data_IF_440783762208
#
_entry.id   IF_440783762208
#
_cell.length_a   1.000
_cell.length_b   1.000
_cell.length_c   1.000
_cell.angle_alpha   90.00
_cell.angle_beta   90.00
_cell.angle_gamma   90.00
#
_symmetry.space_group_name_H-M   'P 1'
#
loop_
_entity.id
_entity.type
_entity.pdbx_description
1 polymer ?
#
# COMPACT_ATOMS: atom_id res chain seq x y z
N UNK A 1 -25.81 58.15 -18.90
CA UNK A 1 -25.31 57.36 -17.60
C UNK A 1 -25.14 55.83 -18.31
N UNK A 2 -24.07 55.35 -18.65
CA UNK A 2 -23.63 53.63 -18.83
C UNK A 2 -22.05 53.76 -18.43
N UNK A 3 -21.81 53.60 -17.36
CA UNK A 3 -20.55 53.11 -16.75
C UNK A 3 -20.49 51.32 -16.80
N UNK A 4 -19.90 51.34 -17.39
CA UNK A 4 -19.09 49.94 -17.89
C UNK A 4 -17.77 50.02 -17.45
N UNK A 5 -17.25 49.34 -15.85
CA UNK A 5 -16.43 49.44 -15.26
C UNK A 5 -15.41 48.08 -16.11
N UNK A 6 -14.32 48.48 -16.26
CA UNK A 6 -13.27 47.27 -16.36
C UNK A 6 -12.93 46.44 -15.29
N UNK A 7 -13.46 45.20 -15.48
CA UNK A 7 -12.78 44.16 -14.31
C UNK A 7 -11.75 43.47 -14.85
N UNK A 8 -10.68 43.55 -13.93
CA UNK A 8 -9.28 42.67 -14.54
C UNK A 8 -9.17 41.81 -14.26
N UNK A 9 -8.81 40.73 -15.01
CA UNK A 9 -7.96 39.79 -15.27
C UNK A 9 -7.14 39.39 -14.01
N UNK A 10 -7.56 38.61 -13.04
CA UNK A 10 -6.70 38.77 -11.67
C UNK A 10 -6.20 37.00 -11.69
N UNK A 11 -5.03 36.91 -12.62
CA UNK A 11 -3.95 35.75 -12.25
C UNK A 11 -4.02 34.91 -11.08
N UNK A 12 -4.36 34.38 -10.12
CA UNK A 12 -3.72 33.63 -9.00
C UNK A 12 -4.02 32.02 -9.34
N UNK A 13 -2.54 31.54 -9.65
CA UNK A 13 -2.11 30.71 -9.60
C UNK A 13 -2.79 29.53 -8.26
N UNK A 14 -3.28 28.42 -8.76
CA UNK A 14 -3.22 27.32 -8.04
C UNK A 14 -2.29 26.35 -8.45
N UNK A 15 -1.26 26.52 -8.67
CA UNK A 15 -0.26 25.14 -8.18
C UNK A 15 -0.94 24.00 -7.53
N UNK A 16 -1.57 23.11 -8.82
CA UNK A 16 -2.00 21.93 -8.11
C UNK A 16 -1.16 20.98 -7.22
N UNK A 17 -1.85 20.49 -6.61
CA UNK A 17 -1.05 18.71 -5.52
C UNK A 17 -0.60 17.89 -6.65
N UNK A 18 -1.01 18.18 -7.91
CA UNK A 18 -0.62 16.80 -8.79
C UNK A 18 0.52 17.41 -9.64
N UNK A 19 0.90 18.84 -9.20
CA UNK A 19 1.85 19.43 -10.18
C UNK A 19 2.86 19.25 -8.82
N UNK A 20 2.91 18.49 -7.19
CA UNK A 20 3.85 18.15 -6.55
C UNK A 20 4.35 16.38 -6.58
N UNK A 21 3.10 16.25 -6.99
CA UNK A 21 3.54 14.73 -6.96
C UNK A 21 4.25 14.05 -8.40
N UNK A 22 5.27 13.41 -8.64
CA UNK A 22 5.95 13.07 -9.71
C UNK A 22 4.95 12.33 -10.91
N UNK A 23 4.94 12.14 -12.29
CA UNK A 23 4.09 11.41 -12.95
C UNK A 23 4.97 10.69 -13.45
N UNK A 24 5.16 9.65 -13.46
CA UNK A 24 6.11 8.58 -14.08
C UNK A 24 5.75 7.76 -15.18
N UNK A 25 5.93 7.48 -16.25
CA UNK A 25 5.37 6.86 -17.03
C UNK A 25 6.84 5.77 -17.27
N UNK A 26 6.18 4.66 -17.04
CA UNK A 26 7.24 3.00 -16.91
C UNK A 26 6.97 2.21 -18.28
N UNK A 27 5.93 2.96 -19.35
CA UNK A 27 6.07 2.21 -20.69
C UNK A 27 7.12 1.59 -21.15
N UNK A 28 8.34 2.67 -21.56
CA UNK A 28 9.23 2.07 -21.91
C UNK A 28 10.62 1.22 -21.01
N UNK A 29 10.50 1.26 -20.11
CA UNK A 29 11.35 0.59 -19.09
C UNK A 29 10.88 -0.57 -19.07
N UNK A 30 9.18 -0.85 -18.81
CA UNK A 30 8.50 -2.26 -19.29
C UNK A 30 8.86 -2.81 -20.66
N UNK A 31 9.27 -1.80 -21.68
CA UNK A 31 9.53 -2.34 -23.14
C UNK A 31 10.90 -2.70 -22.82
N UNK A 32 12.00 -3.02 -22.01
CA UNK A 32 13.26 -2.76 -22.12
C UNK A 32 14.29 -2.03 -22.39
N UNK A 33 13.70 -0.33 -22.71
CA UNK A 33 15.16 0.27 -23.03
C UNK A 33 15.51 0.62 -21.96
N UNK A 34 16.75 0.71 -22.49
CA UNK A 34 17.95 0.99 -20.98
C UNK A 34 18.02 2.54 -20.61
N UNK A 35 17.47 2.98 -21.37
CA UNK A 35 17.83 4.79 -21.70
C UNK A 35 16.50 5.45 -20.96
N UNK A 36 15.38 4.58 -21.31
CA UNK A 36 14.31 5.42 -19.43
C UNK A 36 14.27 5.23 -18.14
N UNK A 37 15.53 3.85 -18.12
CA UNK A 37 15.37 3.53 -16.87
C UNK A 37 16.16 4.42 -16.13
N UNK A 38 17.01 5.27 -16.25
CA UNK A 38 17.72 6.01 -15.74
C UNK A 38 16.93 7.72 -15.21
N UNK A 39 16.03 7.75 -16.40
CA UNK A 39 15.26 9.22 -16.21
C UNK A 39 14.08 9.12 -15.37
N UNK A 40 13.37 7.29 -15.25
CA UNK A 40 12.33 7.31 -14.32
C UNK A 40 13.53 6.92 -12.85
N UNK A 41 14.16 6.26 -13.08
CA UNK A 41 15.07 6.13 -11.70
C UNK A 41 14.90 7.94 -10.86
N UNK A 42 15.75 8.82 -11.64
CA UNK A 42 15.90 10.27 -11.22
C UNK A 42 14.68 10.79 -10.39
N UNK A 43 13.68 10.60 -11.71
CA UNK A 43 12.93 10.89 -10.69
C UNK A 43 11.79 10.47 -9.54
N UNK A 44 12.17 8.85 -9.60
CA UNK A 44 11.59 8.62 -8.36
C UNK A 44 12.65 8.14 -7.22
N UNK A 45 13.77 8.82 -7.05
CA UNK A 45 15.04 9.06 -6.28
C UNK A 45 14.08 10.21 -5.37
N UNK A 46 13.70 11.57 -6.55
CA UNK A 46 13.38 12.83 -5.97
C UNK A 46 12.01 12.40 -5.47
N UNK A 47 11.27 11.91 -6.02
CA UNK A 47 9.85 11.15 -5.71
C UNK A 47 10.17 11.17 -3.96
N UNK A 48 11.43 9.72 -3.86
CA UNK A 48 10.78 9.26 -2.39
C UNK A 48 11.72 10.16 -1.25
N UNK A 49 12.86 10.92 -2.08
CA UNK A 49 13.98 11.96 -1.17
C UNK A 49 12.91 12.87 -0.56
N UNK A 50 12.36 13.84 -1.46
CA UNK A 50 11.38 15.03 -1.57
C UNK A 50 10.43 14.77 -1.19
N UNK A 51 9.13 13.83 -1.80
CA UNK A 51 8.17 13.86 -1.67
C UNK A 51 6.88 13.10 -0.94
N UNK A 52 7.62 11.40 -1.28
CA UNK A 52 6.86 10.49 -0.84
C UNK A 52 6.29 9.84 -1.31
N UNK A 53 5.59 10.10 -2.64
CA UNK A 53 4.54 9.76 -3.56
C UNK A 53 4.75 10.05 -5.15
N UNK A 54 4.29 9.09 -5.43
CA UNK A 54 4.66 9.16 -7.10
C UNK A 54 3.28 8.45 -8.15
N UNK A 55 2.91 9.19 -9.40
CA UNK A 55 2.22 8.56 -10.04
C UNK A 55 2.27 7.41 -10.65
N UNK A 56 2.07 6.58 -10.82
CA UNK A 56 2.31 5.59 -12.21
C UNK A 56 1.62 5.21 -12.73
N UNK A 57 2.05 5.45 -14.56
CA UNK A 57 1.45 5.31 -15.54
C UNK A 57 2.09 4.43 -16.41
N UNK A 58 1.52 4.21 -17.83
CA UNK A 58 2.26 3.13 -18.74
C UNK A 58 2.67 1.46 -17.83
N UNK A 59 1.98 1.52 -17.02
CA UNK A 59 1.93 0.10 -16.19
C UNK A 59 1.52 -1.17 -16.69
N UNK A 60 0.16 -1.21 -17.95
CA UNK A 60 0.31 -2.13 -18.58
C UNK A 60 -0.83 -3.22 -18.06
N UNK A 61 -1.65 -2.54 -16.62
CA UNK A 61 -2.30 -3.62 -16.19
C UNK A 61 -3.46 -2.93 -16.82
N UNK A 62 -4.36 -4.38 -16.92
CA UNK A 62 -5.48 -3.20 -18.01
C UNK A 62 -6.93 -2.91 -16.83
N UNK A 63 -7.28 -1.73 -17.09
CA UNK A 63 -8.70 -1.19 -16.41
C UNK A 63 -9.22 -1.75 -16.15
N UNK A 64 -10.02 -2.47 -17.18
CA UNK A 64 -11.42 -3.23 -16.92
C UNK A 64 -10.93 -4.88 -15.81
N UNK A 65 -9.94 -4.73 -15.36
CA UNK A 65 -9.27 -5.80 -14.51
C UNK A 65 -9.43 -4.86 -13.04
N UNK A 66 -8.89 -3.76 -12.93
CA UNK A 66 -9.35 -2.89 -12.00
C UNK A 66 -10.17 -2.16 -11.32
N UNK A 67 -11.39 -2.31 -12.31
CA UNK A 67 -12.56 -1.84 -12.20
C UNK A 67 -12.99 -2.92 -11.73
N UNK A 68 -13.42 -4.50 -12.40
CA UNK A 68 -14.11 -5.74 -11.70
C UNK A 68 -13.48 -6.07 -10.36
N UNK A 69 -11.80 -5.79 -9.90
CA UNK A 69 -11.51 -5.79 -8.60
C UNK A 69 -12.48 -4.76 -7.82
N UNK A 70 -12.53 -3.52 -8.49
CA UNK A 70 -13.53 -3.11 -7.10
C UNK A 70 -15.03 -2.77 -7.38
N UNK A 71 -15.75 -3.68 -8.32
CA UNK A 71 -16.70 -4.13 -8.17
C UNK A 71 -16.95 -5.59 -7.06
N UNK A 72 -15.85 -6.56 -7.21
CA UNK A 72 -15.62 -7.64 -6.71
C UNK A 72 -15.58 -7.17 -5.19
N UNK A 73 -14.72 -6.03 -4.53
CA UNK A 73 -14.88 -5.67 -3.31
C UNK A 73 -15.84 -5.19 -2.71
N UNK A 74 -16.32 -4.20 -3.54
CA UNK A 74 -18.28 -3.98 -3.36
C UNK A 74 -18.91 -5.23 -3.15
N UNK A 75 -18.96 -6.09 -4.21
CA UNK A 75 -19.84 -7.41 -3.82
C UNK A 75 -19.39 -8.15 -2.27
N UNK A 76 -18.15 -8.61 -1.93
CA UNK A 76 -17.75 -8.59 -0.71
C UNK A 76 -18.79 -7.74 0.55
N UNK A 77 -18.26 -6.63 0.28
CA UNK A 77 -18.63 -5.86 1.27
C UNK A 77 -20.06 -6.11 1.36
N UNK A 78 -21.05 -5.92 0.51
CA UNK A 78 -22.43 -5.97 0.61
C UNK A 78 -23.15 -7.35 0.99
N UNK A 79 -22.13 -8.82 1.15
CA UNK A 79 -22.58 -9.75 1.93
C UNK A 79 -22.92 -9.28 3.08
N UNK A 80 -23.95 -10.38 3.69
CA UNK A 80 -24.51 -10.32 5.25
C UNK A 80 -22.96 -10.03 6.30
N UNK A 81 -23.30 -9.63 7.25
CA UNK A 81 -22.00 -9.84 8.26
C UNK A 81 -21.85 -11.08 8.92
N UNK A 82 -22.89 -11.95 8.74
CA UNK A 82 -22.53 -13.66 9.33
C UNK A 82 -21.37 -13.89 7.90
N UNK A 83 -21.80 -14.10 6.78
CA UNK A 83 -20.98 -14.46 5.27
C UNK A 83 -19.42 -13.83 6.16
N UNK A 84 -19.17 -12.90 5.78
CA UNK A 84 -18.17 -12.37 6.41
C UNK A 84 -17.48 -12.46 7.44
N UNK A 85 -18.15 -12.87 8.14
CA UNK A 85 -17.40 -13.21 9.30
C UNK A 85 -17.10 -15.02 9.86
N UNK A 86 -17.75 -15.82 8.61
CA UNK A 86 -17.41 -16.75 8.36
C UNK A 86 -15.66 -16.94 8.17
N UNK A 87 -15.33 -15.82 7.36
CA UNK A 87 -14.43 -15.43 6.88
C UNK A 87 -13.40 -14.61 7.55
N UNK A 88 -13.43 -14.54 9.24
CA UNK A 88 -12.89 -13.59 9.99
C UNK A 88 -10.90 -13.56 10.00
N UNK A 89 -10.64 -12.49 9.99
CA UNK A 89 -8.66 -12.34 9.80
C UNK A 89 -8.50 -13.51 10.75
N UNK A 90 -7.77 -14.41 10.66
CA UNK A 90 -7.17 -15.52 10.67
C UNK A 90 -5.36 -14.67 11.25
N UNK A 91 -4.72 -16.05 12.10
CA UNK A 91 -3.29 -15.44 12.38
C UNK A 91 -2.42 -14.80 10.74
N UNK A 92 -2.74 -15.81 9.93
CA UNK A 92 -1.71 -15.41 8.69
C UNK A 92 -1.81 -13.97 7.97
N UNK A 93 -3.10 -12.88 8.89
CA UNK A 93 -3.17 -11.79 8.34
C UNK A 93 -4.23 -12.07 6.81
N UNK A 94 -5.23 -13.57 6.69
CA UNK A 94 -5.59 -13.28 5.99
C UNK A 94 -7.37 -13.70 6.21
N UNK A 95 -8.03 -12.99 5.37
CA UNK A 95 -9.63 -12.65 5.68
C UNK A 95 -10.25 -11.79 6.35
N UNK A 96 -11.65 -11.38 6.87
CA UNK A 96 -11.87 -10.42 7.06
C UNK A 96 -11.88 -9.64 8.43
N UNK A 97 -11.89 -8.73 8.47
CA UNK A 97 -11.25 -7.28 9.60
C UNK A 97 -12.79 -6.69 9.48
N UNK A 98 -13.36 -7.07 10.89
CA UNK A 98 -14.99 -6.28 11.03
C UNK A 98 -14.54 -4.67 10.70
N UNK A 99 -15.74 -4.09 10.80
CA UNK A 99 -15.54 -2.60 11.31
C UNK A 99 -15.33 -2.21 12.51
N UNK A 100 -14.16 -1.63 12.71
CA UNK A 100 -13.27 -1.03 13.75
C UNK A 100 -13.28 -2.12 14.57
N UNK A 101 -12.40 -3.06 13.75
CA UNK A 101 -12.39 -4.13 14.91
C UNK A 101 -10.37 -3.27 15.15
N UNK A 102 -9.85 -2.70 14.38
CA UNK A 102 -8.40 -2.03 14.52
C UNK A 102 -8.37 -0.61 14.84
N UNK A 103 -7.06 -1.00 16.11
CA UNK A 103 -7.23 0.96 16.38
C UNK A 103 -5.50 0.65 16.01
N UNK A 104 -5.17 1.81 15.13
CA UNK A 104 -3.30 1.82 14.75
C UNK A 104 -3.03 2.50 16.27
N UNK A 105 -2.07 1.74 17.60
CA UNK A 105 -1.63 2.27 18.25
C UNK A 105 -0.46 2.63 18.12
N UNK A 106 0.85 1.88 17.09
CA UNK A 106 1.81 2.36 17.23
C UNK A 106 2.47 3.18 15.71
N UNK A 107 2.16 4.46 15.82
CA UNK A 107 2.25 5.31 14.72
C UNK A 107 3.02 6.62 15.34
N UNK A 108 4.51 6.36 14.47
CA UNK A 108 5.10 7.70 15.49
C UNK A 108 4.58 8.87 14.39
N UNK A 109 3.26 8.41 13.62
CA UNK A 109 2.76 9.90 12.96
C UNK A 109 1.42 10.84 14.01
N UNK A 110 0.75 9.70 14.77
CA UNK A 110 0.25 10.30 15.25
C UNK A 110 -0.68 9.28 16.36
N UNK A 111 -0.69 9.75 17.85
CA UNK A 111 -1.89 9.15 19.15
C UNK A 111 -2.83 8.90 18.74
N UNK A 112 -2.97 7.61 18.01
CA UNK A 112 -4.66 7.02 17.74
C UNK A 112 -5.41 6.64 18.78
N UNK A 113 -6.30 6.62 19.82
CA UNK A 113 -6.93 5.97 20.49
C UNK A 113 -8.19 5.82 19.91
N UNK A 114 -8.68 5.70 18.84
CA UNK A 114 -10.17 5.31 18.47
C UNK A 114 -9.86 4.07 16.97
N UNK A 115 -10.73 2.90 17.17
CA UNK A 115 -11.03 2.00 16.27
C UNK A 115 -11.32 2.87 15.28
N UNK A 116 -10.45 2.68 13.88
CA UNK A 116 -10.51 2.74 12.41
C UNK A 116 -11.73 2.52 12.42
N UNK A 117 -12.45 3.54 11.11
CA UNK A 117 -14.09 3.58 10.83
C UNK A 117 -13.97 2.63 9.19
N UNK A 118 -13.30 1.35 9.20
CA UNK A 118 -13.64 0.68 7.95
C UNK A 118 -13.65 -1.09 8.51
N UNK A 119 -13.62 -1.18 7.51
CA UNK A 119 -13.75 -2.81 7.54
C UNK A 119 -12.82 -3.21 6.30
N UNK A 120 -12.20 -4.66 6.09
CA UNK A 120 -11.51 -5.04 4.70
C UNK A 120 -10.97 -6.61 4.82
N UNK A 121 -11.16 -7.10 3.55
CA UNK A 121 -10.23 -8.59 3.33
C UNK A 121 -9.25 -8.51 2.98
N UNK A 122 -8.61 -9.61 3.17
CA UNK A 122 -6.89 -9.48 3.43
C UNK A 122 -6.91 -10.68 2.04
N UNK A 123 -6.15 -10.78 1.41
CA UNK A 123 -5.36 -11.57 0.75
C UNK A 123 -4.01 -11.83 0.28
N UNK A 124 -3.49 -13.02 0.28
CA UNK A 124 -2.11 -13.00 0.26
C UNK A 124 -2.08 -13.32 -0.54
N UNK A 125 -1.04 -14.42 -1.26
CA UNK A 125 -0.17 -15.20 -2.27
C UNK A 125 -1.13 -16.38 -2.51
N UNK A 126 -1.89 -16.67 -3.67
CA UNK A 126 -2.60 -17.77 -3.55
C UNK A 126 -1.79 -19.08 -3.73
N UNK A 127 -1.52 -19.38 -2.40
CA UNK A 127 -0.48 -20.45 -2.23
C UNK A 127 -1.58 -22.09 -2.18
N UNK A 128 -1.23 -23.28 -3.26
CA UNK A 128 -1.84 -24.36 -3.10
C UNK A 128 -1.95 -25.00 -1.56
N UNK A 129 -2.72 -25.57 -1.19
CA UNK A 129 -2.76 -26.06 -0.02
C UNK A 129 -1.53 -27.47 0.22
N UNK A 130 -0.85 -27.79 -0.72
CA UNK A 130 0.48 -28.75 -0.48
C UNK A 130 1.59 -28.10 -0.82
N UNK A 131 1.63 -26.95 -0.89
CA UNK A 131 2.72 -25.75 -0.79
C UNK A 131 3.55 -25.88 0.56
N UNK A 132 5.35 -26.32 0.48
CA UNK A 132 5.79 -26.58 1.86
C UNK A 132 5.50 -25.70 2.84
N UNK A 133 5.54 -24.35 2.41
CA UNK A 133 5.20 -23.20 3.45
C UNK A 133 4.08 -23.50 4.10
N UNK A 134 2.83 -23.68 3.52
CA UNK A 134 1.46 -24.03 3.97
C UNK A 134 1.41 -24.83 5.11
N UNK A 135 2.08 -26.37 4.47
CA UNK A 135 2.02 -27.45 5.26
C UNK A 135 2.77 -27.34 6.51
N UNK A 136 4.17 -26.31 6.69
CA UNK A 136 4.79 -25.96 7.44
C UNK A 136 4.51 -25.09 8.89
N UNK A 137 2.88 -24.86 8.11
CA UNK A 137 2.25 -23.57 8.78
C UNK A 137 3.19 -22.00 8.94
N UNK A 138 3.55 -21.68 7.90
CA UNK A 138 4.76 -20.55 7.80
C UNK A 138 4.00 -19.55 8.40
N UNK A 139 4.27 -18.49 8.87
CA UNK A 139 3.50 -17.73 9.54
C UNK A 139 3.27 -16.81 7.89
N UNK A 140 1.99 -16.19 7.61
CA UNK A 140 1.99 -15.15 6.31
C UNK A 140 1.81 -15.83 5.10
N UNK A 141 2.19 -17.22 4.96
CA UNK A 141 2.16 -17.98 3.80
C UNK A 141 1.07 -19.08 4.32
N UNK A 142 -0.63 -19.06 4.48
CA UNK A 142 -1.27 -19.76 4.13
C UNK A 142 -2.33 -19.63 3.25
N UNK A 143 -2.86 -20.64 3.12
CA UNK A 143 -4.19 -20.74 2.13
C UNK A 143 -5.43 -19.31 2.42
N UNK A 144 -5.49 -19.04 1.47
CA UNK A 144 -6.52 -17.89 1.54
C UNK A 144 -8.07 -18.52 1.49
N UNK A 145 -8.65 -17.57 2.14
CA UNK A 145 -10.28 -17.36 2.72
C UNK A 145 -11.60 -17.24 2.32
N UNK A 146 -11.16 -18.26 0.47
CA UNK A 146 -12.38 -17.37 -0.53
C UNK A 146 -13.99 -17.64 -0.05
N UNK A 147 -15.01 -16.26 -0.32
CA UNK A 147 -16.55 -16.64 -0.39
C UNK A 147 -16.62 -17.36 -0.93
N UNK A 148 -17.60 -18.69 -0.90
CA UNK A 148 -18.04 -19.72 -1.27
C UNK A 148 -19.67 -19.27 -2.17
N UNK A 149 -20.10 -17.62 -1.78
CA UNK A 149 -21.11 -17.21 -2.18
C UNK A 149 -20.97 -16.31 -3.91
N UNK A 150 -19.80 -16.27 -3.94
CA UNK A 150 -19.76 -15.39 -4.97
C UNK A 150 -18.78 -16.11 -6.19
N UNK A 151 -19.56 -16.74 -7.24
CA UNK A 151 -18.76 -17.32 -8.35
C UNK A 151 -17.91 -15.83 -9.11
N UNK A 152 -17.08 -16.43 -9.21
CA UNK A 152 -15.65 -16.07 -10.58
C UNK A 152 -14.86 -14.71 -9.47
N UNK A 153 -15.09 -14.81 -7.98
CA UNK A 153 -14.58 -13.82 -6.82
C UNK A 153 -13.21 -14.13 -6.99
N UNK A 154 -12.41 -15.32 -6.94
CA UNK A 154 -11.19 -15.79 -6.41
C UNK A 154 -10.49 -15.71 -8.01
N UNK A 155 -11.27 -15.62 -8.96
CA UNK A 155 -10.39 -15.49 -10.53
C UNK A 155 -10.19 -14.75 -10.59
N UNK A 156 -10.95 -13.67 -10.80
CA UNK A 156 -10.81 -12.12 -10.38
C UNK A 156 -9.55 -11.67 -9.70
N UNK A 157 -9.50 -11.58 -8.50
CA UNK A 157 -8.87 -11.31 -7.52
C UNK A 157 -7.45 -12.12 -7.78
N UNK A 158 -6.95 -13.24 -8.18
CA UNK A 158 -5.60 -13.69 -8.53
C UNK A 158 -5.31 -13.30 -9.81
N UNK A 159 -6.67 -13.10 -10.85
CA UNK A 159 -5.62 -12.72 -12.09
C UNK A 159 -5.36 -11.10 -11.88
N UNK A 160 -5.76 -10.24 -10.94
CA UNK A 160 -5.25 -8.99 -10.41
C UNK A 160 -3.96 -9.35 -9.79
N UNK A 161 -4.22 -9.93 -9.03
CA UNK A 161 -2.48 -9.89 -7.63
C UNK A 161 -1.62 -10.56 -8.75
N UNK A 162 -1.82 -11.38 -9.47
CA UNK A 162 -0.58 -11.62 -10.86
C UNK A 162 -0.38 -10.77 -11.59
N UNK A 163 -1.10 -9.59 -12.20
CA UNK A 163 -0.81 -8.48 -12.93
C UNK A 163 -0.18 -7.68 -12.23
N UNK A 164 -0.36 -7.49 -10.72
CA UNK A 164 0.14 -6.56 -9.88
C UNK A 164 1.98 -7.05 -9.01
N UNK A 165 1.53 -7.79 -9.02
CA UNK A 165 3.51 -8.89 -8.96
C UNK A 165 3.74 -8.42 -10.28
N UNK A 166 3.62 -9.06 -11.53
CA UNK A 166 4.12 -8.90 -12.79
C UNK A 166 4.91 -7.04 -12.99
N UNK A 167 3.86 -6.65 -12.36
CA UNK A 167 3.89 -4.61 -12.81
C UNK A 167 5.32 -4.40 -11.91
N UNK A 168 4.90 -5.37 -10.25
CA UNK A 168 6.30 -4.42 -9.33
C UNK A 168 7.20 -5.14 -9.94
N UNK A 169 7.48 -6.38 -10.05
CA UNK A 169 9.13 -7.08 -10.24
C UNK A 169 9.19 -6.50 -11.61
N UNK A 170 8.87 -5.85 -12.75
CA UNK A 170 8.80 -4.96 -13.64
C UNK A 170 9.33 -3.72 -13.41
N UNK A 171 8.82 -3.24 -11.82
CA UNK A 171 9.82 -2.02 -11.53
C UNK A 171 11.11 -2.07 -10.60
N UNK A 172 11.23 -2.77 -10.28
CA UNK A 172 12.44 -2.95 -9.55
C UNK A 172 13.56 -2.57 -9.87
N UNK A 173 14.37 -2.48 -11.36
CA UNK A 173 15.29 -1.82 -11.56
C UNK A 173 15.31 -0.23 -11.16
N UNK A 174 14.22 -0.05 -11.19
CA UNK A 174 13.88 1.85 -11.38
C UNK A 174 13.94 1.94 -9.78
N UNK A 175 14.02 1.00 -8.84
CA UNK A 175 14.31 1.47 -7.47
C UNK A 175 15.84 1.38 -7.14
N UNK A 176 16.07 -0.14 -7.66
CA UNK A 176 17.79 -0.38 -7.77
C UNK A 176 18.65 0.55 -8.16
N UNK A 177 18.24 1.58 -9.50
CA UNK A 177 18.77 2.57 -10.03
C UNK A 177 18.73 3.87 -8.93
N UNK A 178 17.50 4.02 -8.96
CA UNK A 178 17.13 4.85 -7.35
C UNK A 178 18.12 5.40 -6.75
N UNK A 179 18.83 4.15 -6.04
CA UNK A 179 19.14 4.04 -5.03
C UNK A 179 20.69 3.90 -5.39
N UNK A 180 21.10 4.01 -6.36
CA UNK A 180 22.92 3.74 -7.20
C UNK A 180 23.18 2.32 -6.79
N UNK A 181 22.27 1.56 -6.99
CA UNK A 181 22.94 -0.16 -7.06
C UNK A 181 22.47 -0.48 -8.68
N UNK A 182 23.24 -1.62 -9.16
CA UNK A 182 22.90 -2.17 -10.15
C UNK A 182 21.21 -2.49 -10.46
N UNK A 183 20.80 -2.80 -11.55
CA UNK A 183 19.38 -2.78 -12.04
C UNK A 183 19.23 -3.82 -11.02
N UNK A 184 19.84 -4.98 -11.04
CA UNK A 184 19.14 -6.32 -10.95
C UNK A 184 19.39 -6.90 -9.72
N UNK A 185 19.93 -5.54 -8.69
CA UNK A 185 20.23 -5.20 -7.05
C UNK A 185 19.17 -6.40 -6.69
N UNK A 186 17.89 -6.35 -6.73
CA UNK A 186 16.96 -6.77 -5.74
C UNK A 186 16.45 -7.88 -6.26
N UNK A 187 16.44 -8.49 -7.58
CA UNK A 187 16.61 -9.80 -8.37
C UNK A 187 16.19 -11.13 -7.54
N UNK A 188 17.18 -11.40 -6.75
CA UNK A 188 17.41 -12.52 -5.85
C UNK A 188 16.53 -12.54 -4.61
N UNK A 189 16.18 -11.25 -4.16
CA UNK A 189 15.36 -10.54 -3.17
C UNK A 189 14.21 -11.47 -2.93
N UNK A 190 13.72 -10.38 -4.32
CA UNK A 190 12.41 -10.63 -4.78
C UNK A 190 12.40 -11.92 -6.00
N UNK A 191 12.62 -13.17 -5.77
CA UNK A 191 12.57 -14.76 -6.36
C UNK A 191 11.08 -15.21 -5.94
N UNK A 192 10.79 -15.03 -4.86
CA UNK A 192 9.75 -15.40 -4.15
C UNK A 192 9.00 -14.44 -3.23
N UNK A 193 8.42 -13.04 -3.87
CA UNK A 193 8.34 -12.11 -3.14
C UNK A 193 6.69 -12.80 -2.60
N UNK A 194 6.70 -11.49 -1.66
CA UNK A 194 5.34 -11.99 -0.84
C UNK A 194 4.30 -10.28 -1.09
N UNK A 195 3.12 -10.72 -0.96
CA UNK A 195 1.93 -9.36 -1.62
C UNK A 195 0.62 -9.92 -0.57
N UNK A 196 0.09 -8.75 -0.24
CA UNK A 196 -0.97 -8.11 0.09
C UNK A 196 -2.32 -7.75 -0.48
N UNK A 197 -2.90 -8.04 -0.99
CA UNK A 197 -4.31 -7.47 -1.85
C UNK A 197 -5.19 -6.81 -0.12
N UNK A 198 -5.40 -5.62 -0.48
CA UNK A 198 -6.04 -5.30 0.65
C UNK A 198 -7.54 -4.36 0.08
N UNK A 199 -8.23 -5.39 0.33
CA UNK A 199 -9.96 -5.22 0.09
C UNK A 199 -10.92 -4.23 1.05
N UNK A 200 -10.58 -2.76 0.97
CA UNK A 200 -11.27 -2.23 2.45
C UNK A 200 -12.41 -1.34 1.93
N UNK A 201 -13.49 -1.19 2.69
CA UNK A 201 -14.35 -0.60 2.67
C UNK A 201 -14.72 0.53 4.13
N UNK A 202 -15.09 1.98 3.07
CA UNK A 202 -14.52 3.17 4.04
C UNK A 202 -16.27 3.53 3.59
N UNK A 203 -17.44 3.27 5.35
CA UNK A 203 -18.63 3.87 4.67
C UNK A 203 -18.70 5.88 4.64
N UNK A 204 -19.25 5.94 3.79
CA UNK A 204 -19.81 7.42 4.59
C UNK A 204 -19.74 7.89 5.72
N UNK A 205 -18.85 8.76 6.04
CA UNK A 205 -19.07 9.63 7.69
C UNK A 205 -19.14 10.80 7.74
N UNK A 206 -20.11 11.54 7.90
CA UNK A 206 -20.57 13.03 7.64
C UNK A 206 -19.75 14.04 8.41
N UNK A 207 -19.74 13.73 9.85
CA UNK A 207 -18.63 13.90 11.15
C UNK A 207 -18.15 13.05 11.56
N UNK A 208 -17.02 12.90 11.63
CA UNK A 208 -16.04 12.62 12.45
C UNK A 208 -15.38 13.30 13.86
N UNK A 209 -15.45 12.73 14.90
CA UNK A 209 -15.05 13.04 16.35
C UNK A 209 -14.11 12.92 16.25
N UNK A 210 -13.25 13.96 17.14
CA UNK A 210 -11.45 14.01 17.11
C UNK A 210 -10.91 12.90 17.06
N UNK A 211 -9.59 12.65 16.42
CA UNK A 211 -9.13 11.38 16.54
C UNK A 211 -9.91 10.63 15.45
N UNK A 212 -10.66 10.53 14.89
CA UNK A 212 -11.75 9.48 14.36
C UNK A 212 -11.70 9.65 12.91
N UNK A 213 -11.26 8.73 12.22
CA UNK A 213 -10.58 8.35 11.07
C UNK A 213 -11.41 7.06 10.01
N UNK A 214 -11.36 7.21 8.64
CA UNK A 214 -11.60 5.85 8.58
C UNK A 214 -10.18 4.94 8.48
N UNK A 215 -9.57 5.47 8.43
CA UNK A 215 -8.38 4.99 8.62
C UNK A 215 -7.19 5.66 9.28
N UNK A 216 -6.78 5.77 10.61
CA UNK A 216 -5.97 6.41 11.16
C UNK A 216 -4.84 6.67 10.17
N UNK A 217 -3.74 7.89 10.86
CA UNK A 217 -2.30 8.51 9.79
C UNK A 217 -1.25 7.53 10.48
N UNK A 218 -1.11 6.42 9.55
CA UNK A 218 0.30 5.34 9.73
C UNK A 218 1.05 6.12 8.26
N UNK A 219 2.18 4.90 8.13
CA UNK A 219 3.03 4.26 7.01
C UNK A 219 2.64 3.10 7.21
N UNK A 220 2.92 2.87 5.90
CA UNK A 220 2.64 1.47 5.23
C UNK A 220 3.82 0.61 6.07
N UNK A 221 3.74 -0.90 5.97
CA UNK A 221 4.59 -1.55 5.92
C UNK A 221 5.90 -1.86 5.00
N UNK A 222 5.36 -2.22 3.43
CA UNK A 222 5.95 -2.90 2.76
C UNK A 222 6.84 -1.82 2.15
N UNK A 223 7.93 -2.66 1.18
CA UNK A 223 8.75 -2.04 0.18
C UNK A 223 8.06 -1.34 -0.99
N UNK A 224 7.23 -1.48 -1.25
CA UNK A 224 6.12 -0.67 -1.96
C UNK A 224 4.60 -1.23 -2.05
N UNK A 225 3.86 0.00 -1.92
CA UNK A 225 2.64 -0.12 -2.26
C UNK A 225 1.61 0.61 -3.12
N UNK A 226 1.46 -0.24 -4.25
CA UNK A 226 0.37 -0.20 -5.41
C UNK A 226 -1.20 0.37 -5.19
N UNK A 227 -1.62 1.82 -4.92
CA UNK A 227 -2.48 2.05 -5.06
C UNK A 227 -3.41 2.70 -6.21
N UNK A 228 -4.63 1.51 -6.70
CA UNK A 228 -5.64 2.27 -8.04
C UNK A 228 -6.23 3.22 -7.28
N UNK A 229 -6.78 4.41 -8.22
CA UNK A 229 -7.33 5.20 -8.34
C UNK A 229 -8.71 4.68 -8.04
N UNK A 230 -8.92 5.47 -6.78
CA UNK A 230 -10.60 5.35 -6.66
C UNK A 230 -11.19 6.69 -7.18
N UNK A 231 -12.44 6.74 -7.36
CA UNK A 231 -13.85 7.64 -7.96
C UNK A 231 -14.18 8.42 -6.99
N UNK A 232 -14.24 7.83 -6.01
CA UNK A 232 -14.18 8.67 -4.32
C UNK A 232 -13.40 8.56 -3.80
N UNK A 233 -13.19 10.15 -3.48
CA UNK A 233 -12.26 11.05 -2.55
C UNK A 233 -11.76 10.59 -1.10
N UNK A 234 -11.09 10.81 -0.45
CA UNK A 234 -10.85 10.12 1.12
C UNK A 234 -9.47 9.83 1.66
N UNK A 235 -8.54 9.74 0.17
CA UNK A 235 -7.21 9.20 1.38
C UNK A 235 -6.42 11.00 1.08
N UNK A 236 -6.15 10.89 2.65
CA UNK A 236 -5.11 12.24 2.20
C UNK A 236 -3.22 11.81 2.89
N UNK A 237 -2.60 12.55 1.83
CA UNK A 237 -0.96 12.34 2.29
C UNK A 237 -0.04 13.54 2.87
N UNK A 238 0.22 13.40 3.82
CA UNK A 238 1.72 14.10 4.47
C UNK A 238 2.47 14.10 4.05
N UNK A 239 2.66 15.53 3.32
CA UNK A 239 4.32 16.24 2.31
C UNK A 239 5.44 16.26 3.22
N UNK A 240 6.11 16.26 2.86
CA UNK A 240 7.42 16.77 3.68
C UNK A 240 7.80 17.78 4.21
N UNK A 241 6.84 18.93 3.76
CA UNK A 241 6.80 20.19 4.63
C UNK A 241 5.63 19.82 6.04
N UNK A 242 5.11 18.61 6.32
CA UNK A 242 4.21 17.85 7.42
C UNK A 242 2.97 18.55 7.03
N UNK A 243 2.42 19.15 5.95
CA UNK A 243 1.09 19.64 5.68
C UNK A 243 0.32 18.46 5.05
N UNK A 244 -0.66 17.87 5.42
CA UNK A 244 -1.97 17.31 5.08
C UNK A 244 -2.39 17.71 3.81
N UNK A 245 -2.60 16.98 2.96
CA UNK A 245 -3.07 17.44 1.61
C UNK A 245 -4.22 16.09 1.47
N UNK A 246 -5.27 16.45 0.09
CA UNK A 246 -5.65 15.40 -0.20
C UNK A 246 -5.44 14.62 -1.18
N UNK A 247 -5.41 13.54 -1.66
CA UNK A 247 -4.60 12.65 -2.48
C UNK A 247 -5.67 12.90 -3.97
N UNK A 248 -4.63 14.03 -5.43
CA UNK A 248 -5.22 13.93 -6.21
C UNK A 248 -5.55 12.52 -6.91
N UNK A 249 -6.39 12.24 -8.06
CA UNK A 249 -6.96 11.13 -9.02
C UNK A 249 -6.48 11.45 -9.74
N UNK A 250 -5.38 10.91 -10.80
CA UNK A 250 -5.20 10.57 -12.04
C UNK A 250 -5.63 9.28 -12.71
N UNK A 251 -6.48 9.72 -13.69
CA UNK A 251 -7.37 8.90 -14.23
C UNK A 251 -5.97 7.83 -14.71
N UNK A 252 -6.40 6.34 -14.49
CA UNK A 252 -5.48 5.27 -15.10
C UNK A 252 -4.73 5.12 -14.33
N UNK A 253 -4.19 6.18 -13.46
CA UNK A 253 -2.59 5.56 -12.60
C UNK A 253 -2.82 5.66 -11.51
N UNK A 254 -1.76 4.19 -10.98
CA UNK A 254 -1.59 4.12 -9.62
C UNK A 254 -0.80 5.13 -8.47
N UNK A 255 -1.33 5.51 -7.55
CA UNK A 255 -0.58 6.20 -6.75
C UNK A 255 0.13 5.31 -5.90
N UNK A 256 1.63 5.49 -5.59
CA UNK A 256 2.94 4.52 -5.19
C UNK A 256 3.09 5.45 -4.31
N UNK A 257 3.71 4.92 -2.94
CA UNK A 257 4.79 4.59 -2.14
C UNK A 257 5.39 3.67 -1.35
N UNK A 258 6.37 3.96 -0.86
CA UNK A 258 6.91 2.78 -0.01
C UNK A 258 6.62 3.16 1.69
N UNK A 259 6.89 1.70 1.96
CA UNK A 259 6.66 1.83 3.68
C UNK A 259 7.71 1.47 4.51
N UNK A 260 7.55 1.23 5.74
CA UNK A 260 8.91 0.84 6.30
C UNK A 260 9.93 0.04 6.06
N UNK A 261 9.69 -1.53 5.81
CA UNK A 261 10.77 -1.78 4.79
C UNK A 261 11.40 -1.30 4.16
N UNK A 262 11.24 -0.51 3.07
CA UNK A 262 12.33 0.08 2.09
C UNK A 262 12.79 0.97 2.68
N UNK A 263 12.15 1.94 3.91
CA UNK A 263 12.85 3.16 4.57
C UNK A 263 14.34 2.20 5.02
N UNK A 264 13.75 1.17 6.02
CA UNK A 264 14.94 0.37 7.03
C UNK A 264 16.04 0.32 5.74
N UNK A 265 15.04 -0.63 4.68
CA UNK A 265 16.50 -1.25 3.72
C UNK A 265 17.66 -0.22 3.22
N UNK A 266 16.98 0.95 2.66
CA UNK A 266 17.65 2.30 2.44
C UNK A 266 18.06 3.24 3.15
N UNK A 267 18.46 2.46 4.72
CA UNK A 267 18.79 3.83 6.08
C UNK A 267 18.55 5.06 6.02
N UNK A 268 17.08 5.48 5.62
CA UNK A 268 16.24 6.27 5.72
C UNK A 268 16.13 6.49 4.81
N UNK A 269 16.88 7.07 3.69
CA UNK A 269 16.91 7.68 2.66
C UNK A 269 16.09 7.95 1.34
N UNK A 270 15.33 6.51 1.75
CA UNK A 270 13.76 6.82 0.87
C UNK A 270 12.73 6.70 2.23
N UNK A 271 11.74 7.85 1.82
CA UNK A 271 10.93 8.05 2.91
C UNK A 271 9.76 7.06 3.26
N UNK A 272 8.88 6.65 4.25
CA UNK A 272 8.11 6.22 4.43
C UNK A 272 6.83 6.83 5.11
N UNK A 273 6.40 7.33 4.28
CA UNK A 273 5.29 8.43 3.88
C UNK A 273 3.87 8.44 4.54
N UNK A 274 3.58 9.07 5.40
CA UNK A 274 2.22 8.85 6.04
C UNK A 274 1.61 9.47 5.30
N UNK A 275 0.18 8.57 5.37
CA UNK A 275 -1.20 8.91 4.95
C UNK A 275 -1.89 8.30 6.06
N UNK A 276 -3.49 8.88 5.64
CA UNK A 276 -4.89 8.69 6.06
C UNK A 276 -6.02 8.35 5.24
N UNK A 277 -6.98 8.03 6.25
CA UNK A 277 -8.48 7.79 5.36
C UNK A 277 -10.01 8.67 5.94
N UNK A 278 -10.43 9.44 5.36
CA UNK A 278 -11.47 10.20 6.11
C UNK A 278 -12.43 10.26 4.75
N UNK A 279 -13.54 9.29 4.51
CA UNK A 279 -14.84 9.44 3.65
C UNK A 279 -15.67 10.59 4.13
N UNK A 280 -15.53 11.87 3.19
CA UNK A 280 -16.70 12.60 3.48
C UNK A 280 -17.45 13.04 2.42
N UNK A 281 -17.13 12.17 1.60
CA UNK A 281 -17.71 12.01 -0.24
C UNK A 281 -19.36 12.38 -0.08
N UNK A 282 -20.03 11.34 0.23
CA UNK A 282 -21.55 11.15 0.24
C UNK A 282 -21.88 9.56 0.18
N UNK A 283 -21.17 8.83 0.09
CA UNK A 283 -21.07 7.39 -0.45
C UNK A 283 -20.33 6.68 -0.37
N UNK A 284 -19.93 5.31 -0.26
CA UNK A 284 -19.10 4.25 0.55
C UNK A 284 -18.01 4.53 -0.99
N UNK A 285 -16.91 4.37 0.13
CA UNK A 285 -15.27 4.41 -0.54
C UNK A 285 -14.43 3.09 -0.64
N UNK A 286 -14.30 2.45 -1.54
CA UNK A 286 -13.54 1.15 -1.43
C UNK A 286 -12.25 1.61 -1.85
N UNK A 287 -11.07 0.85 -1.31
CA UNK A 287 -10.06 1.07 -2.09
C UNK A 287 -9.38 -0.63 -1.80
N UNK A 288 -8.05 -0.97 -2.96
CA UNK A 288 -7.71 -2.27 -3.11
C UNK A 288 -5.96 -1.63 -2.91
N UNK A 289 -5.33 -0.93 -1.96
CA UNK A 289 -3.97 -1.55 -1.63
C UNK A 289 -3.46 -2.81 -2.03
N UNK A 290 -2.36 -2.50 -3.08
CA UNK A 290 -1.40 -4.11 -3.24
C UNK A 290 0.03 -3.43 -2.51
N UNK A 291 0.14 -4.56 -1.20
CA UNK A 291 1.74 -4.17 -0.50
C UNK A 291 2.32 -5.45 -1.30
N UNK A 292 3.78 -4.70 -1.78
CA UNK A 292 4.58 -5.60 -2.30
C UNK A 292 5.85 -5.93 -1.49
N UNK A 293 6.72 -7.06 -1.15
CA UNK A 293 7.67 -7.11 -0.75
C UNK A 293 8.76 -8.23 -1.26
N UNK A 294 9.85 -8.41 -0.59
CA UNK A 294 11.00 -9.38 -0.79
C UNK A 294 10.24 -10.58 -0.41
N UNK A 295 11.34 -11.16 -0.53
CA UNK A 295 10.58 -13.11 0.03
C UNK A 295 10.54 -13.08 1.65
N UNK A 296 9.93 -13.78 1.89
CA UNK A 296 9.69 -13.60 3.02
C UNK A 296 10.58 -13.88 4.69
N UNK A 297 11.92 -14.62 4.14
CA UNK A 297 13.34 -14.72 4.82
C UNK A 297 14.26 -14.36 4.64
N UNK A 298 14.43 -13.42 3.37
CA UNK A 298 15.07 -12.84 2.83
C UNK A 298 15.77 -11.86 3.92
N UNK A 299 17.12 -11.63 4.41
CA UNK A 299 17.53 -10.68 5.50
C UNK A 299 17.73 -9.66 4.57
N UNK A 300 16.97 -8.09 5.01
CA UNK A 300 17.46 -7.19 4.43
C UNK A 300 18.60 -5.96 5.63
N UNK A 301 19.67 -6.70 5.08
CA UNK A 301 20.78 -5.74 5.44
C UNK A 301 20.91 -3.91 4.63
N UNK A 302 21.32 -2.98 5.51
CA UNK A 302 21.33 -1.71 4.73
C UNK A 302 22.03 -1.79 3.45
N UNK A 303 21.13 -1.16 2.96
CA UNK A 303 21.65 -0.95 1.61
C UNK A 303 23.24 -0.31 1.34
N UNK A 304 24.49 -1.10 0.23
CA UNK A 304 25.56 -0.51 0.60
C UNK A 304 25.94 0.67 -0.22
N UNK A 305 24.85 1.15 -1.09
CA UNK A 305 24.79 2.68 -1.32
C UNK A 305 24.09 3.41 -0.39
N UNK A 306 23.75 3.30 0.58
CA UNK A 306 23.03 3.89 2.04
C UNK A 306 23.51 3.98 3.22
N UNK A 307 24.78 3.64 3.20
CA UNK A 307 25.77 3.30 4.02
C UNK A 307 26.97 4.34 3.90
N UNK A 308 28.00 4.82 4.68
CA UNK A 308 29.11 5.01 4.39
C UNK A 308 29.83 5.48 6.49
N UNK A 309 31.36 5.94 6.55
CA UNK A 309 31.84 6.05 7.41
C UNK A 309 30.76 7.41 8.55
N UNK A 310 30.23 8.09 7.94
CA UNK A 310 29.64 9.14 7.92
C UNK A 310 27.92 9.33 8.40
N UNK A 311 27.62 7.47 7.75
CA UNK A 311 26.38 7.72 7.74
C UNK A 311 26.03 5.93 8.04
N UNK A 312 26.36 5.15 9.61
CA UNK A 312 26.51 4.07 9.75
C UNK A 312 24.99 3.19 9.36
N UNK A 313 25.03 2.07 9.40
CA UNK A 313 23.45 1.48 9.72
C UNK A 313 22.75 1.83 10.72
N UNK A 314 21.60 2.58 10.59
CA UNK A 314 20.69 2.92 11.69
C UNK A 314 19.69 1.66 12.52
N UNK A 315 19.56 1.06 11.39
CA UNK A 315 18.50 -0.04 11.71
C UNK A 315 19.06 -1.47 12.03
N UNK A 316 18.71 -2.00 12.78
CA UNK A 316 19.60 -3.61 12.52
C UNK A 316 18.80 -4.34 11.54
N UNK A 317 19.42 -5.44 11.02
CA UNK A 317 18.84 -5.98 9.73
C UNK A 317 17.35 -7.15 10.59
N UNK A 318 16.74 -7.48 9.37
CA UNK A 318 15.70 -8.27 9.66
C UNK A 318 15.28 -8.75 8.73
N UNK A 319 13.95 -8.97 9.12
CA UNK A 319 13.39 -10.59 7.64
C UNK A 319 11.87 -9.95 7.63
N UNK A 320 11.23 -9.82 6.50
CA UNK A 320 9.87 -9.35 6.64
C UNK A 320 8.93 -10.11 7.36
N UNK A 321 9.17 -11.51 7.97
CA UNK A 321 8.72 -12.37 8.60
C UNK A 321 9.05 -11.68 10.27
N UNK A 322 9.77 -11.56 10.76
CA UNK A 322 10.30 -11.00 11.79
C UNK A 322 9.92 -9.62 12.27
N UNK A 323 9.94 -8.53 10.74
CA UNK A 323 9.24 -7.75 11.18
C UNK A 323 7.85 -7.21 11.35
N UNK A 324 7.00 -8.17 10.64
CA UNK A 324 5.87 -8.23 10.66
C UNK A 324 5.16 -9.13 11.98
N UNK A 325 6.01 -9.38 12.31
CA UNK A 325 5.58 -10.35 13.73
C UNK A 325 5.81 -9.43 14.65
N UNK A 326 6.52 -8.76 15.11
CA UNK A 326 6.66 -7.91 15.80
C UNK A 326 5.75 -6.38 15.74
N UNK A 327 5.19 -6.01 14.23
CA UNK A 327 4.13 -5.07 13.93
C UNK A 327 3.17 -5.88 14.22
N UNK A 328 2.63 -6.69 14.12
CA UNK A 328 1.44 -7.44 14.52
C UNK A 328 1.31 -7.49 15.94
N UNK A 329 1.77 -7.75 16.83
CA UNK A 329 2.19 -7.54 18.03
C UNK A 329 2.14 -6.52 18.92
N UNK A 330 2.17 -5.50 17.85
CA UNK A 330 2.01 -3.73 18.46
C UNK A 330 0.71 -3.23 18.66
N UNK A 331 0.23 -4.00 17.17
CA UNK A 331 -1.09 -3.37 16.25
C UNK A 331 -2.43 -4.34 16.81
N UNK A 332 -1.70 -5.16 16.66
CA UNK A 332 -3.06 -6.15 16.29
C UNK A 332 -3.29 -7.52 17.59
N UNK A 333 -2.82 -7.15 18.67
CA UNK A 333 -2.35 -7.51 20.22
C UNK A 333 -3.82 -8.78 20.58
N UNK A 334 -5.34 -8.02 19.69
CA UNK A 334 -6.58 -8.40 20.16
C UNK A 334 -6.96 -9.68 19.37
N UNK A 335 -5.87 -10.16 18.46
CA UNK A 335 -6.35 -10.84 17.28
C UNK A 335 -5.51 -12.48 18.26
N UNK A 336 -6.46 -13.37 18.12
CA UNK A 336 -6.15 -14.73 18.27
C UNK A 336 -5.73 -15.97 17.62
N UNK A 337 -5.35 -17.08 17.65
CA UNK A 337 -5.21 -18.01 16.67
C UNK A 337 -6.97 -18.75 16.72
N UNK A 338 -6.55 -19.54 16.08
CA UNK A 338 -8.07 -20.48 16.04
C UNK A 338 -7.99 -21.68 17.51
N UNK A 339 -6.87 -21.66 18.15
CA UNK A 339 -6.93 -22.31 19.61
C UNK A 339 -6.74 -20.89 20.81
N UNK A 340 -7.33 -19.94 20.24
CA UNK A 340 -7.41 -18.75 21.41
C UNK A 340 -6.33 -18.48 22.07
N UNK A 341 -5.21 -18.03 21.56
CA UNK A 341 -3.88 -18.03 22.04
C UNK A 341 -3.53 -16.68 21.19
N UNK A 342 -2.67 -16.01 22.04
CA UNK A 342 -2.05 -14.64 22.12
C UNK A 342 -1.26 -15.09 20.97
N UNK A 343 -1.04 -14.36 19.68
CA UNK A 343 0.10 -14.27 18.91
C UNK A 343 1.58 -13.49 20.09
N UNK A 344 1.88 -14.22 20.99
CA UNK A 344 3.83 -13.29 20.96
C UNK A 344 4.50 -13.71 20.24
N UNK A 345 4.89 -12.28 20.17
CA UNK A 345 6.74 -12.16 19.43
C UNK A 345 7.54 -13.00 20.44
N UNK A 346 7.93 -14.53 19.55
CA UNK A 346 9.16 -14.59 20.83
C UNK A 346 10.06 -13.96 20.79
#
# INVERSE_FOLDING_TARGET
MSHQAHVPTSAHGRSGVSDEIPIIDVSDVLAGDPAALADCAAQLRHAYEDVGFWFLTGHRVPQPLVDRVFTEAARFHAQPLEEKLKLKINEHNIGYLPMKAATTRHSDVSTNNRPNLNEAYFVKRDLPANHPDVRANKRFRGVNLWPAALPGFRETIVAYCDAMEALALGILPIYATALDLPADYFSAAFADPQYTLRMSHYPYTPSLAQNEYGLAPHADTSFMTLLAQNKIPGLSLRTASGRWIDAPAIAGAFLVNSGQMLNRWSNGRFRATPHRVVNRSGGDRYAIPFFFDCAIEHEMTCLPSCTGPDNPPRFEPTTYLKFMEWYQSQNYDHIRNAEGVRLQAN
#
